data_IF_610207641659
#
_entry.id   IF_610207641659
#
_cell.length_a   1.000
_cell.length_b   1.000
_cell.length_c   1.000
_cell.angle_alpha   90.00
_cell.angle_beta   90.00
_cell.angle_gamma   90.00
#
_symmetry.space_group_name_H-M   'P 1'
#
loop_
_entity.id
_entity.type
_entity.pdbx_description
1 polymer ?
#
# COMPACT_ATOMS: atom_id res chain seq x y z
N UNK A 1 21.47 10.19 7.44
CA UNK A 1 20.90 9.47 7.84
C UNK A 1 19.02 10.35 7.43
N UNK A 2 18.33 9.95 7.35
CA UNK A 2 17.12 10.63 7.00
C UNK A 2 16.08 11.03 8.44
N UNK A 3 15.55 12.27 8.56
CA UNK A 3 14.96 12.92 9.09
C UNK A 3 13.53 12.85 8.90
N UNK A 4 12.42 12.28 9.55
CA UNK A 4 10.99 11.80 8.77
C UNK A 4 10.14 12.20 9.82
N UNK A 5 9.11 13.34 9.39
CA UNK A 5 7.86 12.84 10.55
C UNK A 5 7.25 12.01 10.85
N UNK A 6 6.99 11.66 11.97
CA UNK A 6 5.75 10.46 12.33
C UNK A 6 4.25 11.33 11.96
N UNK A 7 3.93 10.54 10.64
CA UNK A 7 2.35 10.72 10.34
C UNK A 7 1.53 10.72 11.68
N UNK A 8 2.13 9.42 12.17
CA UNK A 8 0.45 8.80 13.20
C UNK A 8 0.51 9.01 14.80
N UNK A 9 1.96 10.43 15.21
CA UNK A 9 2.35 10.73 16.37
C UNK A 9 0.83 11.75 17.39
N UNK A 10 0.48 12.13 16.82
CA UNK A 10 -0.61 12.40 17.24
C UNK A 10 -2.28 11.94 17.63
N UNK A 11 -2.26 10.40 16.81
CA UNK A 11 -3.38 9.81 16.45
C UNK A 11 -3.23 8.72 17.75
N UNK A 12 -4.83 8.73 18.56
CA UNK A 12 -4.63 7.49 19.39
C UNK A 12 -5.41 6.34 19.29
N UNK A 13 -6.40 6.64 17.85
CA UNK A 13 -6.69 5.39 17.32
C UNK A 13 -6.52 5.21 15.86
N UNK A 14 -5.68 5.16 15.20
CA UNK A 14 -5.11 5.50 13.77
C UNK A 14 -5.50 4.39 13.34
N UNK A 15 -6.83 4.23 12.19
CA UNK A 15 -6.92 3.44 10.90
C UNK A 15 -5.94 4.20 9.77
N UNK A 16 -5.42 2.92 9.27
CA UNK A 16 -3.96 3.15 8.46
C UNK A 16 -4.91 2.27 7.09
N UNK A 17 -4.09 2.80 6.00
CA UNK A 17 -4.00 2.42 4.59
C UNK A 17 -2.70 2.73 3.40
N UNK A 18 -2.44 1.57 3.76
CA UNK A 18 -0.62 1.66 2.60
C UNK A 18 -1.87 1.09 1.00
N UNK A 19 -1.77 2.30 -0.59
CA UNK A 19 -2.29 2.09 -1.28
C UNK A 19 -1.15 2.21 -2.29
N UNK A 20 -0.73 1.15 -3.24
CA UNK A 20 0.65 0.81 -3.98
C UNK A 20 -0.02 1.62 -5.50
N UNK A 21 0.21 2.74 -5.68
CA UNK A 21 0.05 3.82 -6.91
C UNK A 21 0.38 2.92 -8.42
N UNK A 22 0.07 3.34 -9.21
CA UNK A 22 0.34 3.08 -10.60
C UNK A 22 -0.09 1.67 -11.54
N UNK A 23 -0.24 1.70 -13.13
CA UNK A 23 -0.82 0.62 -13.47
C UNK A 23 0.28 -0.53 -13.73
N UNK A 24 1.57 -0.11 -13.56
CA UNK A 24 3.01 -0.09 -13.21
C UNK A 24 3.56 0.18 -12.25
N UNK A 25 4.32 -1.02 -11.58
CA UNK A 25 5.15 -0.98 -10.42
C UNK A 25 6.51 -0.99 -10.44
N UNK A 26 7.65 -1.39 -11.79
CA UNK A 26 8.59 -1.13 -12.24
C UNK A 26 9.23 -0.24 -12.84
N UNK A 27 10.15 -0.05 -12.71
CA UNK A 27 10.83 1.15 -13.69
C UNK A 27 12.08 1.03 -14.56
N UNK A 28 12.51 1.76 -15.29
CA UNK A 28 13.27 1.67 -16.11
C UNK A 28 14.20 1.17 -15.89
N UNK A 29 15.49 0.19 -16.42
CA UNK A 29 16.51 0.03 -15.89
C UNK A 29 16.37 -0.96 -15.09
N UNK A 30 15.29 -1.11 -14.07
CA UNK A 30 15.64 -2.36 -13.46
C UNK A 30 15.75 -3.69 -13.40
N UNK A 31 16.46 -4.91 -13.05
CA UNK A 31 16.81 -5.91 -13.41
C UNK A 31 15.71 -6.73 -13.64
N UNK A 32 15.84 -7.72 -14.27
CA UNK A 32 14.88 -8.96 -15.41
C UNK A 32 13.88 -9.31 -13.83
N UNK A 33 14.39 -10.08 -12.55
CA UNK A 33 14.10 -10.88 -12.13
C UNK A 33 12.88 -9.88 -11.00
N UNK A 34 13.03 -8.21 -10.59
CA UNK A 34 12.43 -7.40 -10.45
C UNK A 34 11.07 -7.05 -11.01
N UNK A 35 11.80 -7.41 -12.30
CA UNK A 35 10.36 -6.72 -13.62
C UNK A 35 9.49 -7.84 -13.75
N UNK A 36 9.98 -8.88 -13.72
CA UNK A 36 9.09 -10.44 -13.52
C UNK A 36 8.14 -9.85 -12.10
N UNK A 37 8.49 -10.20 -11.06
CA UNK A 37 7.91 -9.65 -9.53
C UNK A 37 7.05 -8.76 -9.74
N UNK A 38 7.37 -8.04 -10.35
CA UNK A 38 6.48 -6.54 -10.69
C UNK A 38 4.78 -6.75 -11.25
N UNK A 39 5.56 -7.50 -12.28
CA UNK A 39 4.71 -7.50 -13.70
C UNK A 39 3.60 -9.33 -13.11
N UNK A 40 4.20 -10.08 -12.38
CA UNK A 40 2.98 -10.52 -11.95
C UNK A 40 2.07 -10.45 -10.70
N UNK A 41 2.84 -9.13 -9.77
CA UNK A 41 2.00 -8.31 -8.76
C UNK A 41 0.68 -7.54 -9.71
N UNK A 42 1.19 -6.54 -10.62
CA UNK A 42 0.68 -5.51 -11.59
C UNK A 42 -0.83 -6.51 -12.13
N UNK A 43 -0.12 -7.47 -12.83
CA UNK A 43 -1.03 -8.14 -13.23
C UNK A 43 -2.34 -9.21 -12.46
N UNK A 44 -2.17 -9.86 -11.27
CA UNK A 44 -2.82 -10.12 -10.35
C UNK A 44 -3.91 -9.15 -9.70
N UNK A 45 -3.09 -8.25 -9.64
CA UNK A 45 -4.32 -6.97 -8.94
C UNK A 45 -5.06 -6.02 -9.77
N UNK A 46 -5.69 -4.97 -8.86
CA UNK A 46 -6.84 -4.14 -9.81
C UNK A 46 -5.33 -2.85 -9.92
N UNK A 47 -3.77 -2.94 -10.05
CA UNK A 47 -3.06 -2.00 -10.40
C UNK A 47 -3.22 -1.56 -11.91
N UNK A 48 -3.17 -2.61 -12.97
CA UNK A 48 -3.55 -2.72 -14.09
C UNK A 48 -4.75 -2.41 -14.66
N UNK A 49 -5.80 -2.50 -13.90
CA UNK A 49 -7.04 -1.75 -14.76
C UNK A 49 -7.27 -0.50 -13.72
N UNK A 50 -7.10 -0.34 -12.53
CA UNK A 50 -7.51 1.09 -11.87
C UNK A 50 -6.32 1.93 -11.80
N UNK A 51 -5.21 1.42 -11.97
CA UNK A 51 -4.25 2.28 -11.60
C UNK A 51 -3.26 2.31 -10.10
N UNK A 52 -4.27 1.59 -9.19
CA UNK A 52 -3.81 1.30 -7.80
C UNK A 52 -4.00 -0.07 -7.30
N UNK A 53 -3.40 -0.55 -6.18
CA UNK A 53 -3.74 -2.03 -5.46
C UNK A 53 -3.43 -1.09 -3.65
N UNK A 54 -4.28 -1.87 -2.67
CA UNK A 54 -4.41 -1.81 -1.64
C UNK A 54 -3.04 -2.94 -1.21
N UNK A 55 -2.25 -2.45 -0.25
CA UNK A 55 -1.10 -3.14 -0.42
C UNK A 55 -1.17 -3.54 1.34
N UNK A 56 -2.08 -2.52 2.08
CA UNK A 56 -2.06 -3.16 3.41
C UNK A 56 -3.27 -2.29 4.38
N UNK A 57 -4.20 -2.47 5.15
CA UNK A 57 -4.66 -1.74 6.22
C UNK A 57 -4.79 -2.00 7.68
N UNK A 58 -5.02 -1.02 8.67
CA UNK A 58 -5.10 -1.12 9.90
C UNK A 58 -6.00 -0.46 9.84
N UNK A 59 -7.09 -1.29 10.59
CA UNK A 59 -8.51 -0.23 11.24
C UNK A 59 -8.96 -0.38 12.48
N UNK A 60 -8.88 0.89 13.47
CA UNK A 60 -9.22 0.31 14.36
C UNK A 60 -10.53 0.05 14.79
N UNK A 61 -10.89 -0.96 15.61
CA UNK A 61 -12.52 -1.25 15.38
C UNK A 61 -12.43 -0.69 16.90
N UNK A 62 -13.60 0.10 17.20
CA UNK A 62 -14.40 0.16 18.37
C UNK A 62 -14.63 -1.00 19.19
N UNK A 63 -14.30 -0.80 20.49
CA UNK A 63 -15.28 -1.75 21.31
C UNK A 63 -16.72 -1.36 21.27
N UNK A 64 -17.52 -2.35 20.37
CA UNK A 64 -18.91 -2.24 20.31
C UNK A 64 -19.49 -1.82 21.66
N UNK A 65 -20.62 -1.19 21.89
CA UNK A 65 -21.39 -1.63 23.14
C UNK A 65 -22.25 -2.60 22.55
N UNK A 66 -22.41 -3.70 23.66
CA UNK A 66 -23.50 -4.64 23.06
C UNK A 66 -24.94 -3.96 23.34
N UNK A 67 -25.58 -3.63 21.78
CA UNK A 67 -27.03 -3.70 22.04
C UNK A 67 -27.95 -4.67 22.90
#
# INVERSE_FOLDING_TARGET
HAVIEDLTYQFQHPSIIDIKMGSRTWYPGASEEYIKKCLSKDRETSSLLLGFRISGMQVYESPEKPT
#
